data_IF_105860628730
#
_entry.id   IF_105860628730
#
_cell.length_a   1.000
_cell.length_b   1.000
_cell.length_c   1.000
_cell.angle_alpha   90.00
_cell.angle_beta   90.00
_cell.angle_gamma   90.00
#
_symmetry.space_group_name_H-M   'P 1'
#
loop_
_entity.id
_entity.type
_entity.pdbx_description
1 polymer ?
#
# COMPACT_ATOMS: atom_id res chain seq x y z
N UNK A 1 -9.85 7.44 11.38
CA UNK A 1 -8.16 7.13 11.68
C UNK A 1 -7.67 8.31 11.79
N UNK A 2 -6.37 9.10 12.25
CA UNK A 2 -6.05 10.16 12.00
C UNK A 2 -4.57 9.48 12.02
N UNK A 3 -3.57 10.30 11.60
CA UNK A 3 -2.35 10.40 10.41
C UNK A 3 -1.57 9.90 11.49
N UNK A 4 -1.54 10.16 12.68
CA UNK A 4 -0.21 9.19 13.65
C UNK A 4 -0.63 7.85 13.49
N UNK A 5 -1.74 7.73 13.91
CA UNK A 5 -2.46 6.21 13.97
C UNK A 5 -1.91 5.18 12.59
N UNK A 6 -2.13 5.96 11.48
CA UNK A 6 -1.90 5.77 10.23
C UNK A 6 -0.36 5.75 10.38
N UNK A 7 0.55 6.53 10.64
CA UNK A 7 2.19 6.35 10.49
C UNK A 7 2.81 5.41 11.42
N UNK A 8 1.81 4.88 12.46
CA UNK A 8 2.52 4.31 13.45
C UNK A 8 2.18 2.38 12.50
N UNK A 9 0.65 2.81 12.04
CA UNK A 9 0.46 1.46 11.37
C UNK A 9 1.09 0.96 10.05
N UNK A 10 1.41 2.32 9.27
CA UNK A 10 1.69 2.15 7.96
C UNK A 10 2.85 1.66 7.83
N UNK A 11 3.75 2.85 8.36
CA UNK A 11 5.11 2.71 8.38
C UNK A 11 6.18 2.19 9.34
N UNK A 12 5.49 1.69 10.08
CA UNK A 12 6.27 1.14 11.80
C UNK A 12 6.60 2.45 12.15
N UNK A 13 6.44 3.88 12.17
CA UNK A 13 6.59 4.74 12.88
C UNK A 13 7.84 5.29 12.21
N UNK A 14 8.63 4.53 10.55
CA UNK A 14 9.65 4.89 10.11
C UNK A 14 9.76 6.01 9.18
N UNK A 15 8.34 6.60 8.71
CA UNK A 15 8.13 7.50 8.36
C UNK A 15 7.46 7.17 6.59
N UNK A 16 6.86 8.35 5.66
CA UNK A 16 6.96 7.87 4.50
C UNK A 16 8.73 8.73 3.96
N UNK A 17 9.24 8.03 3.26
CA UNK A 17 10.21 8.89 2.12
C UNK A 17 9.38 9.45 1.24
N UNK A 18 10.57 11.01 0.42
CA UNK A 18 10.08 11.69 -0.64
C UNK A 18 9.81 10.22 -1.77
N UNK A 19 10.93 9.88 -1.92
CA UNK A 19 10.98 8.26 -3.23
C UNK A 19 9.64 7.92 -3.63
N UNK A 20 8.65 7.57 -2.01
CA UNK A 20 7.29 7.19 -2.37
C UNK A 20 6.72 8.16 -2.92
N UNK A 21 6.55 9.21 -2.54
CA UNK A 21 5.72 10.49 -3.65
C UNK A 21 6.13 10.70 -4.65
N UNK A 22 7.23 10.20 -5.40
CA UNK A 22 7.91 10.26 -6.77
C UNK A 22 7.08 8.86 -7.46
N UNK A 23 7.19 7.88 -7.00
CA UNK A 23 6.28 6.16 -7.23
C UNK A 23 5.23 6.59 -7.72
N UNK A 24 4.48 7.37 -6.70
CA UNK A 24 2.81 7.19 -6.85
C UNK A 24 2.39 8.69 -8.35
N UNK A 25 3.65 9.94 -8.35
CA UNK A 25 3.66 10.71 -9.66
C UNK A 25 3.82 9.99 -11.04
N UNK A 26 4.63 9.04 -10.41
CA UNK A 26 5.08 8.26 -11.66
C UNK A 26 3.48 7.30 -12.35
N UNK A 27 2.85 6.35 -11.11
CA UNK A 27 1.71 5.70 -11.38
C UNK A 27 0.71 6.76 -11.83
N UNK A 28 0.29 8.46 -11.32
CA UNK A 28 -0.41 9.14 -12.07
C UNK A 28 0.28 9.33 -13.77
N UNK A 29 0.95 9.42 -13.89
CA UNK A 29 1.26 9.93 -15.32
C UNK A 29 0.94 8.49 -16.36
N UNK A 30 1.46 6.85 -15.75
CA UNK A 30 1.50 6.20 -16.41
C UNK A 30 -0.04 6.06 -16.83
N UNK A 31 -1.28 6.25 -15.66
CA UNK A 31 -2.40 6.62 -15.77
C UNK A 31 -3.41 7.70 -16.98
N UNK A 32 -2.45 8.10 -17.26
CA UNK A 32 -3.36 9.71 -17.79
C UNK A 32 -4.28 9.17 -18.86
N UNK A 33 -4.18 8.11 -20.21
CA UNK A 33 -5.47 8.18 -20.55
C UNK A 33 -6.72 7.55 -19.71
N UNK A 34 -7.28 7.17 -18.08
CA UNK A 34 -7.96 6.79 -17.73
C UNK A 34 -8.14 7.72 -16.54
N UNK A 35 -9.10 8.49 -16.61
CA UNK A 35 -9.57 10.12 -15.95
C UNK A 35 -9.92 9.01 -14.53
N UNK A 36 -10.30 7.82 -14.24
CA UNK A 36 -10.72 7.41 -13.42
C UNK A 36 -9.49 6.48 -12.02
N UNK A 37 -8.57 6.22 -13.16
CA UNK A 37 -6.92 5.52 -12.34
C UNK A 37 -6.40 6.88 -11.72
N UNK A 38 -6.50 7.78 -13.14
CA UNK A 38 -5.61 9.02 -12.25
C UNK A 38 -5.75 9.90 -11.10
N UNK A 39 -7.31 9.78 -10.85
CA UNK A 39 -8.16 10.33 -9.71
C UNK A 39 -7.36 9.76 -8.30
N UNK A 40 -7.67 8.28 -8.29
CA UNK A 40 -6.91 7.12 -7.61
C UNK A 40 -5.72 7.75 -7.07
N UNK A 41 -4.67 7.31 -8.63
CA UNK A 41 -3.15 7.92 -8.12
C UNK A 41 -2.41 9.41 -7.29
N UNK A 42 -3.70 9.80 -8.19
CA UNK A 42 -3.62 11.66 -7.23
C UNK A 42 -4.08 11.87 -6.00
N UNK A 43 -5.16 10.52 -5.34
CA UNK A 43 -5.29 10.87 -3.87
C UNK A 43 -3.91 10.09 -3.27
N UNK A 44 -3.35 9.37 -4.18
CA UNK A 44 -2.52 8.36 -3.58
C UNK A 44 -1.22 9.55 -3.43
N UNK A 45 -0.89 9.66 -4.34
CA UNK A 45 0.05 11.23 -4.11
C UNK A 45 -0.30 11.99 -3.37
N UNK A 46 -1.26 12.68 -2.84
CA UNK A 46 -1.32 13.40 -2.05
C UNK A 46 -1.52 12.63 -0.83
N UNK A 47 -1.66 11.61 -0.28
CA UNK A 47 -2.07 10.85 0.89
C UNK A 47 -0.60 10.87 1.38
N UNK A 48 0.63 10.21 0.69
CA UNK A 48 1.71 10.30 0.76
C UNK A 48 2.53 11.39 0.61
N UNK A 49 1.93 12.66 0.00
CA UNK A 49 2.97 13.91 0.45
C UNK A 49 2.50 14.45 1.96
N UNK A 50 0.99 14.25 2.32
CA UNK A 50 0.68 14.57 3.77
C UNK A 50 1.29 13.97 4.51
N UNK A 51 1.65 12.72 4.58
CA UNK A 51 2.43 11.77 5.61
C UNK A 51 3.93 11.89 5.38
N UNK A 52 4.63 12.60 4.26
CA UNK A 52 6.25 12.80 4.26
C UNK A 52 6.10 14.53 4.96
N UNK A 53 5.04 15.08 4.96
CA UNK A 53 4.76 16.63 5.45
C UNK A 53 5.17 16.34 6.88
N UNK A 54 4.08 15.44 7.50
CA UNK A 54 3.79 15.05 8.99
C UNK A 54 5.10 14.61 9.47
N UNK A 55 5.55 14.03 8.58
CA UNK A 55 6.98 13.22 9.39
C UNK A 55 8.05 14.00 9.22
N UNK A 56 8.48 14.86 8.58
CA UNK A 56 9.83 15.96 8.70
C UNK A 56 8.99 16.82 9.00
N UNK A 57 7.99 17.42 9.07
CA UNK A 57 7.65 18.62 9.60
C UNK A 57 6.59 18.88 10.81
N UNK A 58 6.02 17.89 11.18
CA UNK A 58 5.44 17.89 12.26
C UNK A 58 3.43 18.47 11.80
N UNK A 59 3.67 18.84 10.64
CA UNK A 59 2.55 19.65 10.11
C UNK A 59 1.18 18.90 10.12
N UNK A 60 0.46 19.04 10.94
CA UNK A 60 -1.15 18.56 11.75
C UNK A 60 -1.91 19.22 10.97
N UNK A 61 -2.32 18.40 9.74
CA UNK A 61 -3.15 18.97 8.65
C UNK A 61 -4.56 18.19 8.32
N UNK A 62 -5.46 19.36 9.69
CA UNK A 62 -6.64 18.95 9.42
C UNK A 62 -7.59 19.22 8.45
N UNK A 63 -7.21 19.48 7.22
CA UNK A 63 -7.40 19.48 5.39
C UNK A 63 -7.23 18.29 5.54
N UNK A 64 -6.39 17.28 5.62
CA UNK A 64 -5.98 15.88 4.90
C UNK A 64 -7.29 14.90 4.32
N UNK A 65 -8.45 15.84 4.49
CA UNK A 65 -9.74 14.93 4.38
C UNK A 65 -9.75 14.10 2.55
N UNK A 66 -8.65 15.19 1.91
CA UNK A 66 -8.58 14.57 0.36
C UNK A 66 -7.74 12.86 0.24
N UNK A 67 -6.74 12.35 1.13
CA UNK A 67 -5.95 11.60 1.05
C UNK A 67 -6.98 10.31 2.50
N UNK A 68 -7.90 10.77 2.72
CA UNK A 68 -8.81 9.66 3.69
C UNK A 68 -8.89 8.37 3.25
N UNK A 69 -9.85 8.73 1.60
CA UNK A 69 -9.95 7.36 0.79
C UNK A 69 -8.41 6.55 0.98
N UNK A 70 -7.18 7.16 0.25
CA UNK A 70 -6.27 6.16 0.23
C UNK A 70 -5.85 5.63 2.00
N UNK A 71 -5.72 6.28 2.53
CA UNK A 71 -5.62 5.86 3.83
C UNK A 71 -6.24 4.52 4.27
N UNK A 72 -7.95 4.44 3.97
CA UNK A 72 -8.78 3.43 4.50
C UNK A 72 -8.29 2.49 2.96
N UNK A 73 -8.67 2.47 1.87
CA UNK A 73 -7.93 1.43 0.75
C UNK A 73 -6.84 0.85 1.08
N UNK A 74 -4.99 1.56 1.87
CA UNK A 74 -3.96 0.55 2.55
C UNK A 74 -4.45 0.01 3.34
N UNK A 75 -5.43 0.22 4.25
CA UNK A 75 -5.75 -0.80 5.57
C UNK A 75 -6.40 -1.43 5.31
N UNK A 76 -7.01 -1.34 4.40
CA UNK A 76 -8.13 -2.51 3.62
C UNK A 76 -7.61 -3.59 3.04
N UNK A 77 -5.98 -3.32 2.42
CA UNK A 77 -5.01 -3.83 1.64
C UNK A 77 -4.12 -5.31 3.01
N UNK A 78 -3.58 -4.41 3.78
CA UNK A 78 -3.18 -4.75 4.99
C UNK A 78 -3.74 -6.61 5.43
N UNK A 79 -4.90 -6.30 5.71
CA UNK A 79 -5.85 -7.47 6.22
C UNK A 79 -5.17 -8.40 5.06
N UNK A 80 -4.97 -8.19 3.75
CA UNK A 80 -4.94 -9.54 2.73
C UNK A 80 -3.25 -9.93 2.82
N UNK A 81 -2.43 -8.74 2.82
CA UNK A 81 -1.22 -9.27 2.94
C UNK A 81 -0.84 -9.99 4.09
N UNK A 82 -1.43 -9.74 5.26
CA UNK A 82 -1.49 -10.45 6.57
C UNK A 82 -1.45 -12.36 6.08
N UNK A 83 -2.76 -12.12 5.41
CA UNK A 83 -3.32 -13.47 4.85
C UNK A 83 -2.20 -14.43 3.90
N UNK A 84 -1.79 -13.25 2.93
CA UNK A 84 -0.63 -13.89 1.84
C UNK A 84 0.39 -14.55 2.73
N UNK A 85 1.12 -13.57 3.64
CA UNK A 85 2.31 -13.81 4.36
C UNK A 85 1.99 -14.90 5.13
N UNK A 86 1.07 -15.57 5.66
CA UNK A 86 0.34 -16.47 6.47
C UNK A 86 0.39 -17.91 5.65
N UNK A 87 0.06 -17.57 4.00
CA UNK A 87 -0.11 -19.00 3.04
C UNK A 87 0.84 -19.48 2.63
N UNK A 88 2.44 -18.33 2.77
CA UNK A 88 3.81 -18.91 2.34
C UNK A 88 4.43 -19.23 3.71
N UNK A 89 4.23 -18.84 4.84
CA UNK A 89 4.53 -19.30 5.76
C UNK A 89 5.47 -18.29 6.68
N UNK A 90 5.35 -16.89 6.05
CA UNK A 90 5.74 -15.57 6.98
C UNK A 90 5.27 -15.44 7.90
N UNK A 91 5.33 -14.63 8.96
CA UNK A 91 4.92 -13.79 9.79
C UNK A 91 4.00 -12.94 9.26
N UNK A 92 2.67 -12.81 9.70
CA UNK A 92 1.92 -11.72 9.28
C UNK A 92 2.46 -10.61 9.54
N UNK A 93 2.80 -10.29 10.37
CA UNK A 93 3.94 -8.72 10.70
C UNK A 93 5.30 -8.68 10.31
N UNK A 94 5.64 -9.71 9.44
CA UNK A 94 6.88 -9.12 8.60
C UNK A 94 6.94 -7.69 8.12
N UNK A 95 5.89 -7.20 7.38
CA UNK A 95 5.80 -6.15 6.77
C UNK A 95 4.65 -5.67 6.99
N UNK A 96 4.59 -4.13 7.12
CA UNK A 96 3.53 -3.73 7.07
C UNK A 96 3.11 -3.20 4.97
N UNK A 97 2.95 -3.78 4.42
CA UNK A 97 2.58 -3.73 3.15
C UNK A 97 1.27 -3.84 3.01
N UNK A 98 1.07 -2.61 2.23
CA UNK A 98 0.12 -2.31 1.80
C UNK A 98 -0.38 -1.60 0.29
N UNK A 99 0.73 -2.55 -0.63
CA UNK A 99 0.84 -1.99 -1.70
C UNK A 99 -0.50 -2.82 -2.50
N UNK A 100 -1.01 -2.52 -4.04
CA UNK A 100 -2.06 -3.28 -4.70
C UNK A 100 -1.73 -4.79 -4.90
N UNK A 101 -2.83 -5.63 -4.06
CA UNK A 101 -2.44 -6.65 -4.61
C UNK A 101 -2.97 -7.50 -5.37
N UNK A 102 -4.07 -6.64 -6.69
CA UNK A 102 -4.67 -7.14 -7.33
C UNK A 102 -4.02 -7.22 -8.74
N UNK A 103 -2.82 -7.04 -8.74
CA UNK A 103 -2.06 -7.84 -9.61
C UNK A 103 -0.82 -9.08 -8.89
N UNK A 104 -0.95 -9.67 -9.35
CA UNK A 104 0.15 -11.08 -9.04
C UNK A 104 1.63 -10.62 -9.01
N UNK A 105 1.86 -10.03 -10.42
CA UNK A 105 3.00 -9.48 -10.48
C UNK A 105 3.81 -8.22 -9.39
N UNK A 106 2.95 -7.51 -8.32
CA UNK A 106 3.19 -6.65 -7.47
C UNK A 106 2.94 -7.55 -6.09
N UNK A 107 2.41 -8.87 -5.87
CA UNK A 107 2.73 -9.91 -5.24
C UNK A 107 3.63 -10.95 -4.80
N UNK A 108 4.09 -11.26 -6.59
CA UNK A 108 5.29 -11.95 -6.58
C UNK A 108 6.80 -11.08 -6.71
N UNK A 109 6.64 -9.77 -6.69
CA UNK A 109 7.97 -9.27 -6.62
C UNK A 109 8.00 -8.86 -4.79
N UNK A 110 7.22 -8.38 -4.23
CA UNK A 110 6.71 -8.14 -2.63
C UNK A 110 7.57 -9.42 -2.09
N UNK A 111 7.11 -10.96 -2.39
CA UNK A 111 7.24 -12.23 -1.34
C UNK A 111 8.12 -12.47 -2.05
N UNK A 112 8.97 -12.05 -3.18
CA UNK A 112 10.66 -12.55 -3.72
C UNK A 112 11.00 -11.77 -2.71
N UNK A 113 11.39 -11.03 -2.03
CA UNK A 113 11.77 -9.93 -0.99
C UNK A 113 12.17 -10.93 0.33
N UNK A 114 11.12 -11.57 0.76
CA UNK A 114 11.66 -12.62 1.68
C UNK A 114 11.96 -14.01 1.16
N UNK A 115 12.17 -13.95 0.00
CA UNK A 115 12.64 -15.42 -0.40
C UNK A 115 12.02 -16.38 -1.67
N UNK A 116 10.73 -15.72 -1.17
CA UNK A 116 9.49 -17.07 -2.09
C UNK A 116 9.89 -16.98 -3.09
N UNK A 117 9.47 -18.10 -4.05
CA UNK A 117 9.70 -18.48 -5.03
C UNK A 117 8.55 -17.74 -5.82
N UNK A 118 8.40 -17.56 -7.55
CA UNK A 118 7.32 -16.99 -8.15
C UNK A 118 6.46 -17.85 -8.31
N UNK A 119 6.51 -19.64 -7.97
CA UNK A 119 5.46 -20.39 -7.68
C UNK A 119 4.69 -20.53 -6.95
N UNK A 120 5.09 -19.90 -5.70
CA UNK A 120 4.44 -20.07 -3.93
C UNK A 120 3.57 -18.77 -4.08
N UNK A 121 4.61 -18.04 -4.56
CA UNK A 121 3.59 -16.20 -4.65
C UNK A 121 2.72 -16.14 -5.78
N UNK A 122 2.57 -17.26 -6.25
CA UNK A 122 1.24 -17.34 -7.37
C UNK A 122 0.03 -18.67 -7.00
N UNK A 123 0.36 -19.11 -6.08
CA UNK A 123 -0.58 -19.98 -5.52
C UNK A 123 -0.94 -19.61 -4.94
N UNK A 124 -0.30 -18.59 -3.74
CA UNK A 124 -0.67 -17.88 -2.69
C UNK A 124 -1.50 -16.60 -2.79
N UNK A 125 -1.12 -16.50 -4.08
CA UNK A 125 -2.04 -14.99 -4.87
C UNK A 125 -3.21 -15.93 -4.96
N UNK A 126 -3.53 -16.94 -5.48
CA UNK A 126 -4.44 -17.66 -6.23
C UNK A 126 -5.32 -17.83 -5.09
N UNK A 127 -4.99 -18.59 -3.91
CA UNK A 127 -5.66 -19.09 -2.79
C UNK A 127 -6.25 -18.29 -2.34
N UNK A 128 -5.21 -16.86 -1.69
CA UNK A 128 -6.17 -15.62 -1.00
C UNK A 128 -6.60 -14.79 -1.71
N UNK A 129 -6.56 -14.04 -2.60
CA UNK A 129 -7.38 -13.66 -3.71
C UNK A 129 -8.67 -13.98 -4.29
N UNK A 130 -9.15 -15.13 -4.77
CA UNK A 130 -9.79 -15.86 -5.08
C UNK A 130 -11.02 -16.32 -4.39
N UNK A 131 -10.52 -16.51 -3.14
CA UNK A 131 -11.27 -17.10 -1.70
C UNK A 131 -11.73 -15.80 -1.25
N UNK A 132 -11.05 -14.08 -1.73
CA UNK A 132 -11.44 -12.81 -0.95
C UNK A 132 -12.55 -12.02 -2.09
N UNK A 133 -12.77 -12.63 -3.15
CA UNK A 133 -13.34 -12.16 -4.06
C UNK A 133 -15.02 -12.58 -4.33
N UNK A 134 -15.54 -13.65 -3.00
CA UNK A 134 -16.50 -14.58 -2.82
C UNK A 134 -17.02 -14.06 -1.30
#
# INVERSE_FOLDING_TARGET
MNIKTFNENYTTGKGVFFRHIISEVKEFFEEMPNTTAMKEEFHDTVAFTQMWLYHKYNINGKLWKLGMPSFEKFMARRKVWKQLYKEVGLDENISNCCKNYNRSEKVVKHLGNFGITEHQALEAFNTVIKNTLF
#
